data_IF_747786988930
#
_entry.id   IF_747786988930
#
_cell.length_a   1.000
_cell.length_b   1.000
_cell.length_c   1.000
_cell.angle_alpha   90.00
_cell.angle_beta   90.00
_cell.angle_gamma   90.00
#
_symmetry.space_group_name_H-M   'P 1'
#
loop_
_entity.id
_entity.type
_entity.pdbx_description
1 polymer ?
#
# COMPACT_ATOMS: atom_id res chain seq x y z
N UNK A 1 3.53 35.64 -12.65
CA UNK A 1 4.68 34.63 -12.93
C UNK A 1 4.89 33.53 -11.81
N UNK A 2 5.03 32.62 -12.62
CA UNK A 2 5.09 31.03 -11.70
C UNK A 2 6.29 31.06 -11.72
N UNK A 3 6.96 30.97 -10.44
CA UNK A 3 8.20 30.61 -9.66
C UNK A 3 8.54 29.21 -9.92
N UNK A 4 9.40 28.88 -10.56
CA UNK A 4 9.56 27.37 -10.51
C UNK A 4 10.67 27.21 -9.69
N UNK A 5 10.92 26.45 -8.91
CA UNK A 5 11.73 26.24 -7.90
C UNK A 5 12.31 24.94 -8.48
N UNK A 6 13.35 25.62 -9.09
CA UNK A 6 14.32 24.20 -9.66
C UNK A 6 15.27 23.45 -8.54
N UNK A 7 15.17 21.43 -8.32
CA UNK A 7 15.84 21.04 -7.83
C UNK A 7 17.67 21.66 -7.77
N UNK A 8 18.21 21.61 -6.83
CA UNK A 8 19.84 21.33 -6.92
C UNK A 8 20.01 19.64 -6.89
N UNK A 9 20.96 20.03 -7.53
CA UNK A 9 21.78 18.65 -8.15
C UNK A 9 22.07 17.75 -6.44
N UNK A 10 21.80 18.40 -5.23
CA UNK A 10 22.06 17.16 -4.39
C UNK A 10 20.82 17.40 -3.95
N UNK A 11 19.76 18.14 -3.78
CA UNK A 11 18.54 17.92 -3.80
C UNK A 11 17.99 16.28 -4.73
N UNK A 12 18.63 16.51 -6.11
CA UNK A 12 18.32 15.67 -7.11
C UNK A 12 18.88 14.11 -6.27
N UNK A 13 20.28 14.06 -6.30
CA UNK A 13 20.70 12.90 -5.39
C UNK A 13 20.20 12.16 -3.95
N UNK A 14 19.66 13.52 -3.01
CA UNK A 14 18.52 12.47 -2.06
C UNK A 14 17.64 11.85 -2.62
N UNK A 15 16.56 12.53 -3.68
CA UNK A 15 15.56 11.79 -4.25
C UNK A 15 15.79 10.59 -4.59
N UNK A 16 16.62 10.11 -5.69
CA UNK A 16 17.23 8.89 -6.07
C UNK A 16 17.59 8.10 -5.11
N UNK A 17 18.33 8.44 -3.73
CA UNK A 17 18.73 7.38 -3.06
C UNK A 17 17.31 7.08 -2.47
N UNK A 18 16.61 7.84 -1.80
CA UNK A 18 15.33 7.95 -1.17
C UNK A 18 14.47 6.51 -2.23
N UNK A 19 14.65 6.61 -3.42
CA UNK A 19 13.50 6.01 -4.33
C UNK A 19 14.27 4.31 -4.65
N UNK A 20 15.51 4.42 -4.32
CA UNK A 20 16.52 3.07 -4.57
C UNK A 20 15.79 2.45 -2.74
N UNK A 21 15.86 3.41 -1.70
CA UNK A 21 15.51 2.84 -0.64
C UNK A 21 13.73 2.22 -0.99
N UNK A 22 12.68 3.16 -1.22
CA UNK A 22 11.57 2.42 -1.89
C UNK A 22 11.12 1.16 -2.04
N UNK A 23 11.78 1.48 -3.43
CA UNK A 23 12.32 -0.16 -4.54
C UNK A 23 12.52 -1.35 -3.50
N UNK A 24 13.71 -1.38 -3.04
CA UNK A 24 14.30 -2.29 -2.10
C UNK A 24 13.36 -2.62 -1.22
N UNK A 25 12.19 -1.84 -0.43
CA UNK A 25 11.12 -2.53 0.81
C UNK A 25 10.78 -2.91 -0.52
N UNK A 26 10.09 -2.25 -1.15
CA UNK A 26 8.63 -2.78 -2.39
C UNK A 26 9.32 -4.12 -2.51
N UNK A 27 10.40 -4.58 -3.10
CA UNK A 27 10.78 -5.82 -3.84
C UNK A 27 10.76 -6.76 -2.44
N UNK A 28 11.27 -6.56 -1.27
CA UNK A 28 11.59 -7.21 -0.64
C UNK A 28 10.39 -7.47 0.49
N UNK A 29 9.51 -6.93 0.62
CA UNK A 29 7.77 -7.36 0.78
C UNK A 29 6.94 -7.71 0.26
N UNK A 30 7.40 -7.52 -0.93
CA UNK A 30 5.99 -7.59 -2.37
C UNK A 30 4.86 -8.42 -2.30
N UNK A 31 5.56 -9.33 -1.39
CA UNK A 31 4.28 -11.12 -0.98
C UNK A 31 3.39 -10.30 0.31
N UNK A 32 4.05 -9.75 0.99
CA UNK A 32 3.19 -9.12 2.16
C UNK A 32 2.21 -7.75 1.57
N UNK A 33 2.42 -6.87 0.68
CA UNK A 33 1.90 -6.35 -0.42
C UNK A 33 0.93 -6.82 -0.81
N UNK A 34 0.90 -7.10 -1.88
CA UNK A 34 0.33 -8.17 -2.64
C UNK A 34 -1.07 -9.09 -1.71
N UNK A 35 -0.65 -9.52 -0.42
CA UNK A 35 -1.16 -10.33 0.17
C UNK A 35 -2.40 -9.32 1.15
N UNK A 36 -2.05 -7.95 1.47
CA UNK A 36 -2.72 -7.07 1.86
C UNK A 36 -3.71 -6.41 0.92
N UNK A 37 -2.93 -6.09 -0.13
CA UNK A 37 -3.74 -5.99 -1.52
C UNK A 37 -5.16 -6.71 -1.57
N UNK A 38 -5.02 -8.38 -1.73
CA UNK A 38 -5.96 -9.63 -1.49
C UNK A 38 -7.15 -10.16 -0.66
N UNK A 39 -6.53 -9.30 0.46
CA UNK A 39 -6.82 -9.10 1.87
C UNK A 39 -8.40 -8.38 1.75
N UNK A 40 -7.83 -6.44 1.24
CA UNK A 40 -8.73 -5.96 1.17
C UNK A 40 -10.11 -6.35 -0.08
N UNK A 41 -9.77 -6.85 -1.12
CA UNK A 41 -10.52 -7.52 -2.16
C UNK A 41 -11.29 -8.66 -1.63
N UNK A 42 -10.90 -9.61 -0.98
CA UNK A 42 -11.60 -10.91 -0.65
C UNK A 42 -11.71 -10.70 0.73
N UNK A 43 -11.41 -10.19 1.60
CA UNK A 43 -11.04 -10.48 3.34
C UNK A 43 -10.60 -11.92 3.53
N UNK A 44 -9.95 -12.24 3.06
CA UNK A 44 -8.94 -13.55 2.91
C UNK A 44 -7.17 -12.73 2.67
N UNK A 45 -6.52 -12.98 3.87
CA UNK A 45 -5.50 -12.61 4.06
C UNK A 45 -4.04 -13.87 4.38
N UNK A 46 -3.23 -13.43 3.12
CA UNK A 46 -2.84 -15.21 3.15
C UNK A 46 -0.94 -14.46 2.62
N UNK A 47 -0.41 -15.88 3.36
CA UNK A 47 0.88 -14.81 3.53
C UNK A 47 1.78 -16.75 3.10
N UNK A 48 2.82 -16.64 2.33
CA UNK A 48 3.77 -18.40 1.87
C UNK A 48 2.65 -19.43 1.93
N UNK A 49 1.55 -19.07 1.04
CA UNK A 49 0.56 -20.45 1.33
C UNK A 49 -0.31 -20.21 2.23
N UNK A 50 -0.02 -19.88 3.15
CA UNK A 50 -1.44 -19.84 4.69
C UNK A 50 -1.72 -18.87 4.95
N UNK A 51 -2.85 -19.10 4.84
CA UNK A 51 -4.13 -18.27 5.42
C UNK A 51 -4.34 -18.08 7.00
N UNK A 52 -4.02 -16.93 7.29
CA UNK A 52 -3.60 -16.46 8.58
C UNK A 52 -5.40 -15.46 8.95
N UNK A 53 -5.64 -15.08 8.55
CA UNK A 53 -6.84 -14.17 9.09
C UNK A 53 -7.87 -14.30 7.78
N UNK A 54 -9.43 -14.54 8.28
CA UNK A 54 -10.63 -14.42 7.44
C UNK A 54 -11.13 -13.40 7.94
N UNK A 55 -11.67 -12.25 7.18
CA UNK A 55 -12.88 -11.34 7.31
C UNK A 55 -14.36 -11.94 7.76
N UNK A 56 -14.42 -11.64 8.94
CA UNK A 56 -15.89 -11.96 9.51
C UNK A 56 -16.90 -10.54 8.81
N UNK A 57 -17.84 -10.95 7.78
CA UNK A 57 -18.84 -10.24 7.29
C UNK A 57 -19.96 -10.59 8.95
N UNK A 58 -20.07 -9.89 9.24
CA UNK A 58 -21.33 -9.81 10.24
C UNK A 58 -22.48 -8.80 9.69
N UNK A 59 -23.27 -9.24 9.12
CA UNK A 59 -24.74 -8.90 8.69
C UNK A 59 -25.05 -6.89 8.88
N UNK A 60 -24.46 -6.94 10.06
CA UNK A 60 -24.85 -5.44 10.89
C UNK A 60 -23.90 -4.09 10.20
N UNK A 61 -22.79 -5.07 9.49
CA UNK A 61 -22.07 -3.42 8.84
C UNK A 61 -22.29 -3.27 7.10
N UNK A 62 -23.42 -4.17 6.67
CA UNK A 62 -23.36 -3.77 5.19
C UNK A 62 -24.37 -2.37 5.07
N UNK A 63 -25.29 -1.93 6.39
CA UNK A 63 -25.98 -0.93 6.31
C UNK A 63 -24.96 0.33 6.39
N UNK A 64 -23.83 0.38 7.16
CA UNK A 64 -23.17 1.56 7.18
C UNK A 64 -22.16 1.65 6.06
N UNK A 65 -22.00 0.56 4.77
CA UNK A 65 -21.07 1.15 4.15
C UNK A 65 -21.38 1.74 3.02
N UNK A 66 -23.46 1.70 2.96
CA UNK A 66 -23.93 2.56 2.07
C UNK A 66 -24.63 3.88 2.25
N UNK A 67 -24.08 3.99 3.56
CA UNK A 67 -24.64 5.37 4.08
C UNK A 67 -23.72 6.42 4.14
N UNK A 68 -22.17 6.43 3.28
CA UNK A 68 -21.39 7.45 3.54
C UNK A 68 -21.21 7.93 2.32
N UNK A 69 -22.39 7.80 1.15
CA UNK A 69 -22.11 9.11 -0.28
C UNK A 69 -23.33 10.12 0.03
#
# INVERSE_FOLDING_TARGET
MVITHKLTDEQKKILERMQSRIDYIIKAHKEYLDALAEFDRTGVLKIHGKVLYVRKYNQENEDKRFNLQ
#
